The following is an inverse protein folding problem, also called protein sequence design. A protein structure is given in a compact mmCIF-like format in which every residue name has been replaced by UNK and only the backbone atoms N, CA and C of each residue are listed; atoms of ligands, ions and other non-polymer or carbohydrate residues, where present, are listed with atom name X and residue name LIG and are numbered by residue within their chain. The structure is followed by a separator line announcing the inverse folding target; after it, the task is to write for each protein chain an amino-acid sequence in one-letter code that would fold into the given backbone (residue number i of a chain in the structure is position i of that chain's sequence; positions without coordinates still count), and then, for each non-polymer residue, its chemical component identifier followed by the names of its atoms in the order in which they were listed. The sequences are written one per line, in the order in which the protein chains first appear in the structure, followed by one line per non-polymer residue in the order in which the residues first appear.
data_IF_991582993898
#
_entry.id   IF_991582993898
#
_cell.length_a   1.000
_cell.length_b   1.000
_cell.length_c   1.000
_cell.angle_alpha   90.00
_cell.angle_beta   90.00
_cell.angle_gamma   90.00
#
_symmetry.space_group_name_H-M   'P 1'
#
loop_
_entity.id
_entity.type
_entity.pdbx_description
1 polymer ?
#
# COMPACT_ATOMS: atom_id res chain seq x y z
N UNK A 1 2.04 28.24 27.33
CA UNK A 1 1.84 29.57 26.97
C UNK A 1 3.10 30.46 27.35
N UNK A 2 4.33 30.04 26.23
CA UNK A 2 5.29 30.86 26.39
C UNK A 2 5.68 31.86 24.79
N UNK A 3 5.49 33.51 25.13
CA UNK A 3 5.86 34.10 23.92
C UNK A 3 6.72 34.45 24.17
N UNK A 4 7.65 33.92 23.39
CA UNK A 4 9.21 34.23 23.01
C UNK A 4 8.96 36.09 21.92
N UNK A 5 9.18 37.33 22.72
CA UNK A 5 9.12 38.16 21.80
C UNK A 5 10.70 38.42 21.72
N UNK A 6 10.81 38.26 20.31
CA UNK A 6 12.36 38.23 19.60
C UNK A 6 12.24 40.02 19.55
N UNK A 7 13.52 41.03 20.33
CA UNK A 7 13.30 42.02 20.30
C UNK A 7 14.62 42.17 19.02
N UNK A 8 13.67 42.50 18.11
CA UNK A 8 15.10 43.11 16.68
C UNK A 8 15.76 44.64 16.96
N UNK A 9 16.57 44.33 17.59
CA UNK A 9 17.73 45.69 17.55
C UNK A 9 18.02 46.09 16.14
N UNK A 10 17.68 47.00 15.32
CA UNK A 10 18.03 47.72 14.46
C UNK A 10 18.80 48.89 14.97
N UNK A 11 20.57 48.75 14.84
CA UNK A 11 21.25 49.60 14.56
C UNK A 11 21.57 50.28 13.43
N UNK A 12 20.95 52.01 13.34
CA UNK A 12 21.30 52.49 11.63
C UNK A 12 22.45 53.34 11.78
N UNK A 13 23.26 53.05 10.98
CA UNK A 13 24.73 53.77 10.94
C UNK A 13 24.05 54.74 9.33
N UNK A 14 24.61 55.78 9.73
CA UNK A 14 24.99 57.04 8.93
C UNK A 14 24.69 56.38 6.91
N UNK A 15 23.83 56.26 6.57
CA UNK A 15 24.11 55.93 5.47
C UNK A 15 24.08 57.24 4.64
N UNK A 16 24.75 57.43 3.30
CA UNK A 16 24.43 58.42 2.53
C UNK A 16 22.98 57.89 1.77
N UNK A 17 21.99 59.19 1.42
CA UNK A 17 20.79 58.32 0.99
C UNK A 17 20.44 57.99 -0.59
N UNK A 18 21.33 57.79 -0.98
CA UNK A 18 21.78 56.75 -1.73
C UNK A 18 21.58 55.59 -1.62
N UNK A 19 22.39 54.98 -0.97
CA UNK A 19 23.03 53.97 -0.44
C UNK A 19 21.04 53.67 0.82
N UNK A 20 20.60 53.68 1.41
CA UNK A 20 19.65 53.69 2.14
C UNK A 20 18.68 53.31 1.21
N UNK A 21 17.80 53.94 0.39
CA UNK A 21 17.21 53.36 -0.82
C UNK A 21 17.68 51.96 -1.66
N UNK A 22 18.73 51.54 -1.95
CA UNK A 22 19.45 50.88 -2.11
C UNK A 22 19.33 49.66 -1.16
N UNK A 23 19.52 50.26 0.15
CA UNK A 23 19.17 49.34 1.20
C UNK A 23 17.61 48.39 1.96
N UNK A 24 16.55 49.27 1.58
CA UNK A 24 15.44 49.06 2.03
C UNK A 24 14.79 48.56 0.38
N UNK A 25 15.41 48.47 -0.94
CA UNK A 25 14.79 47.77 -1.83
C UNK A 25 15.16 46.61 -2.33
N UNK A 26 16.30 45.55 -1.38
CA UNK A 26 17.01 45.03 -1.11
C UNK A 26 16.49 44.37 0.09
N UNK A 27 15.90 44.97 1.36
CA UNK A 27 14.95 44.52 2.18
C UNK A 27 13.86 44.16 2.37
N UNK A 28 13.34 45.04 0.96
CA UNK A 28 11.92 44.77 0.22
C UNK A 28 12.25 43.09 -0.11
N UNK A 29 12.89 42.96 -0.99
CA UNK A 29 12.79 41.94 -2.07
C UNK A 29 13.23 40.64 -1.14
N UNK A 30 14.00 40.86 -0.43
CA UNK A 30 14.00 39.88 0.73
C UNK A 30 13.02 39.06 1.23
N UNK A 31 12.46 40.21 2.23
CA UNK A 31 11.23 40.23 2.84
C UNK A 31 10.32 39.44 1.93
N UNK A 32 9.84 39.70 0.75
CA UNK A 32 9.18 39.63 -0.29
C UNK A 32 9.44 37.78 -0.44
N UNK A 33 10.63 37.53 -0.69
CA UNK A 33 10.95 36.56 -1.15
C UNK A 33 10.78 35.37 0.60
N UNK A 34 11.02 35.62 1.65
CA UNK A 34 11.04 35.35 2.90
C UNK A 34 9.30 34.96 2.59
N UNK A 35 8.44 35.92 2.74
CA UNK A 35 6.97 35.53 2.38
C UNK A 35 6.32 34.50 1.34
N UNK A 36 6.96 34.90 0.32
CA UNK A 36 6.50 33.60 -1.00
C UNK A 36 7.10 32.59 -0.26
N UNK A 37 8.02 32.19 -0.06
CA UNK A 37 8.64 30.97 0.96
C UNK A 37 7.86 30.19 1.62
N UNK A 38 7.58 31.34 3.02
CA UNK A 38 6.51 30.87 3.61
C UNK A 38 4.97 30.66 2.95
N UNK A 39 4.19 31.37 1.93
CA UNK A 39 3.50 30.60 1.70
C UNK A 39 3.55 29.71 0.59
N UNK A 40 4.80 29.28 0.58
CA UNK A 40 4.73 27.99 -0.63
C UNK A 40 4.50 27.09 0.26
N UNK A 41 5.38 27.01 1.30
CA UNK A 41 5.62 25.92 2.76
C UNK A 41 4.37 25.57 3.26
N UNK A 42 3.86 26.89 3.55
CA UNK A 42 2.39 26.67 4.31
C UNK A 42 0.79 25.64 3.12
N UNK A 43 1.37 26.22 1.90
CA UNK A 43 0.28 26.11 1.07
C UNK A 43 0.33 24.47 0.57
N UNK A 44 1.78 24.21 0.62
CA UNK A 44 2.08 22.71 0.38
C UNK A 44 1.77 21.87 2.11
N UNK A 45 2.10 22.01 3.07
CA UNK A 45 1.64 22.00 4.36
C UNK A 45 -0.30 21.71 3.90
N UNK A 46 -0.58 22.72 4.28
CA UNK A 46 -2.50 22.48 4.09
C UNK A 46 -2.37 21.75 2.88
N UNK A 47 -2.21 21.44 1.44
CA UNK A 47 -2.47 19.96 0.75
C UNK A 47 -1.86 19.01 0.88
N UNK A 48 -0.79 19.03 1.85
CA UNK A 48 -0.62 17.40 2.33
C UNK A 48 -1.20 17.01 3.60
N UNK A 49 -2.08 17.99 4.27
CA UNK A 49 -3.50 17.68 5.09
C UNK A 49 -4.67 17.33 4.50
N UNK A 50 -5.34 17.96 3.31
CA UNK A 50 -6.08 17.71 2.78
C UNK A 50 -6.52 16.34 2.12
N UNK A 51 -5.23 15.82 2.09
CA UNK A 51 -5.48 14.82 1.07
C UNK A 51 -5.71 12.88 1.43
N UNK A 52 -5.39 13.51 3.29
CA UNK A 52 -5.84 12.07 4.22
C UNK A 52 -7.02 11.13 3.73
N UNK A 53 -6.95 10.04 3.59
CA UNK A 53 -7.46 8.75 3.33
C UNK A 53 -7.76 7.71 4.60
N UNK A 54 -8.72 7.49 5.30
CA UNK A 54 -9.09 6.53 6.04
C UNK A 54 -9.11 4.78 5.50
N UNK A 55 -8.52 4.54 5.83
CA UNK A 55 -8.74 2.97 5.49
C UNK A 55 -9.10 1.77 6.30
N UNK A 56 -9.90 1.36 6.33
CA UNK A 56 -10.72 0.46 7.39
C UNK A 56 -10.81 -0.74 6.99
N UNK A 57 -10.23 -2.21 8.02
CA UNK A 57 -9.95 -3.48 7.35
C UNK A 57 -11.17 -4.05 8.21
N UNK A 58 -11.84 -5.38 7.70
CA UNK A 58 -12.57 -6.18 8.36
C UNK A 58 -11.83 -7.07 9.37
N UNK A 59 -10.52 -7.12 8.99
CA UNK A 59 -9.89 -8.61 9.52
C UNK A 59 -8.67 -8.12 10.44
N UNK A 60 -8.85 -8.33 12.15
CA UNK A 60 -7.72 -7.70 12.54
C UNK A 60 -6.41 -8.39 12.35
N UNK A 61 -5.98 -9.72 11.74
CA UNK A 61 -4.83 -9.93 11.41
C UNK A 61 -4.44 -9.11 10.21
N UNK A 62 -4.68 -8.84 8.75
CA UNK A 62 -4.71 -7.66 7.95
C UNK A 62 -4.64 -6.39 8.58
N UNK A 63 -5.03 -5.71 9.22
CA UNK A 63 -4.98 -4.95 10.26
C UNK A 63 -3.63 -4.67 10.77
N UNK A 64 -3.74 -5.07 11.76
CA UNK A 64 -2.22 -5.44 12.46
C UNK A 64 -0.98 -5.87 11.74
N UNK A 65 -0.94 -6.30 10.66
CA UNK A 65 0.03 -6.89 10.01
C UNK A 65 0.22 -5.87 8.65
N UNK A 66 -0.76 -4.84 8.40
CA UNK A 66 -0.51 -3.45 7.27
C UNK A 66 0.24 -2.79 8.66
N UNK A 67 -0.38 -2.53 9.88
CA UNK A 67 0.50 -1.17 10.84
C UNK A 67 1.58 -1.59 10.84
N UNK A 68 2.22 -2.77 11.13
CA UNK A 68 3.36 -3.38 11.04
C UNK A 68 3.96 -3.12 10.07
N UNK A 69 3.36 -3.43 8.75
CA UNK A 69 4.18 -3.01 7.53
C UNK A 69 4.78 -1.59 7.23
N UNK A 70 4.07 -0.59 7.70
CA UNK A 70 3.86 0.56 7.64
C UNK A 70 4.87 1.37 8.58
N UNK A 71 4.90 0.69 10.03
CA UNK A 71 5.56 1.42 11.03
C UNK A 71 6.62 2.42 10.55
N UNK A 72 6.91 3.16 9.92
CA UNK A 72 8.16 3.75 9.24
C UNK A 72 7.86 4.79 8.26
N UNK A 73 6.25 4.77 8.28
CA UNK A 73 5.51 6.02 7.56
C UNK A 73 4.31 6.77 8.89
N UNK A 74 4.19 8.07 8.34
CA UNK A 74 2.93 8.77 8.79
C UNK A 74 1.90 7.99 9.10
N UNK A 75 1.33 7.25 9.61
CA UNK A 75 -0.31 6.76 9.97
C UNK A 75 -0.31 7.32 11.29
N UNK A 76 -1.85 7.40 11.12
CA UNK A 76 -2.76 7.58 12.64
C UNK A 76 -3.52 6.30 12.50
N UNK A 77 -3.32 5.76 13.99
CA UNK A 77 -4.36 4.45 14.24
C UNK A 77 -5.46 4.58 14.78
N UNK A 78 -6.59 3.67 14.40
CA UNK A 78 -7.94 3.67 15.41
C UNK A 78 -8.13 1.97 15.12
N UNK A 79 -7.47 1.44 16.68
CA UNK A 79 -7.58 0.31 16.81
C UNK A 79 -8.75 -0.31 17.11
N UNK A 80 -9.70 0.12 17.76
CA UNK A 80 -11.13 -0.09 18.05
C UNK A 80 -12.07 -0.28 16.75
N UNK A 81 -11.82 0.77 15.56
CA UNK A 81 -12.74 0.57 14.27
C UNK A 81 -11.56 -0.25 13.47
N UNK A 82 -10.41 -0.77 13.63
CA UNK A 82 -8.64 -1.30 12.15
C UNK A 82 -9.12 0.17 11.14
N UNK A 83 -8.45 1.21 11.90
CA UNK A 83 -8.53 2.04 10.49
C UNK A 83 -7.18 2.73 10.90
N UNK A 84 -6.55 2.92 10.02
CA UNK A 84 -5.70 3.81 9.60
C UNK A 84 -5.92 4.80 8.84
N UNK A 85 -5.11 6.07 9.11
CA UNK A 85 -5.37 7.17 7.90
C UNK A 85 -4.23 7.46 7.66
N UNK A 86 -3.83 7.57 6.60
CA UNK A 86 -2.31 7.95 5.67
C UNK A 86 -3.04 9.16 4.83
N UNK A 87 -1.60 9.94 4.35
CA UNK A 87 -1.77 10.90 3.09
C UNK A 87 -1.79 9.49 1.72
N UNK A 88 -2.84 10.46 0.91
CA UNK A 88 -3.24 9.47 -0.32
C UNK A 88 -1.43 9.17 -1.12
N UNK A 89 -0.57 10.03 -1.25
CA UNK A 89 0.74 9.80 -1.87
C UNK A 89 1.31 8.86 -1.10
N UNK A 90 1.16 8.72 0.15
CA UNK A 90 1.82 7.47 0.87
C UNK A 90 1.46 6.33 0.74
N UNK A 91 -0.16 6.19 0.51
CA UNK A 91 -0.59 5.17 0.18
C UNK A 91 -0.28 4.65 -1.06
N UNK A 92 0.30 5.51 -1.99
CA UNK A 92 0.71 4.85 -3.28
C UNK A 92 2.39 4.81 -3.27
N UNK A 93 2.91 5.57 -2.46
CA UNK A 93 4.44 5.22 -2.47
C UNK A 93 4.56 3.96 -1.52
N UNK A 94 3.60 2.53 -1.38
CA UNK A 94 3.58 1.46 -0.27
C UNK A 94 4.38 0.58 -1.84
N UNK A 95 5.18 -0.14 -1.55
CA UNK A 95 5.66 -0.94 -3.17
C UNK A 95 5.37 -2.58 -2.29
N UNK A 96 5.38 -2.76 -1.73
CA UNK A 96 5.42 -3.98 -1.14
C UNK A 96 4.69 -4.17 0.29
N UNK A 97 3.90 -5.43 0.20
CA UNK A 97 3.34 -5.82 2.07
C UNK A 97 3.10 -7.19 2.13
N UNK A 98 3.63 -7.63 3.41
CA UNK A 98 3.64 -8.81 3.93
C UNK A 98 2.32 -8.99 4.72
N UNK A 99 1.61 -10.12 4.45
CA UNK A 99 -0.01 -10.45 5.87
C UNK A 99 0.57 -11.83 6.33
N UNK A 100 0.86 -11.91 7.11
CA UNK A 100 1.38 -12.98 7.66
C UNK A 100 0.33 -13.94 8.88
N UNK A 101 -0.38 -14.38 8.61
CA UNK A 101 -1.06 -15.09 10.13
C UNK A 101 -0.38 -15.22 11.15
N UNK A 102 -0.64 -15.15 12.66
CA UNK A 102 0.23 -15.92 13.40
C UNK A 102 0.28 -17.59 13.77
N UNK A 103 2.00 -17.62 13.37
CA UNK A 103 2.15 -18.96 13.63
C UNK A 103 1.53 -19.51 14.88
N UNK A 104 1.58 -21.05 14.47
CA UNK A 104 0.62 -21.69 16.26
C UNK A 104 -0.54 -21.21 16.90
N UNK A 105 -0.99 -20.13 16.27
CA UNK A 105 -2.48 -20.08 16.87
C UNK A 105 -3.48 -20.34 15.96
N UNK A 106 -4.82 -20.70 16.75
CA UNK A 106 -5.84 -20.77 15.88
C UNK A 106 -6.26 -19.86 15.12
N UNK A 107 -6.15 -18.76 14.56
CA UNK A 107 -6.39 -17.53 14.16
C UNK A 107 -5.82 -17.38 12.91
N UNK A 108 -6.61 -16.87 11.24
CA UNK A 108 -6.73 -17.34 9.77
C UNK A 108 -7.27 -16.02 9.35
N UNK A 109 -6.78 -15.65 8.61
CA UNK A 109 -7.30 -14.42 7.80
C UNK A 109 -8.49 -14.68 7.24
N UNK A 110 -9.78 -13.85 7.51
CA UNK A 110 -11.55 -14.39 7.12
C UNK A 110 -10.92 -13.17 5.95
N UNK A 111 -10.84 -12.10 6.13
CA UNK A 111 -11.30 -10.76 4.57
C UNK A 111 -9.89 -10.19 4.60
N UNK A 112 -9.58 -10.08 3.15
CA UNK A 112 -8.60 -8.85 2.91
C UNK A 112 -8.93 -7.82 1.94
N UNK A 113 -9.95 -7.15 2.59
CA UNK A 113 -10.54 -6.02 1.89
C UNK A 113 -10.08 -4.75 3.28
N UNK A 114 -9.56 -3.74 2.44
CA UNK A 114 -8.28 -2.58 3.09
C UNK A 114 -7.63 -2.33 2.04
N UNK A 115 -6.93 -3.93 1.64
CA UNK A 115 -5.57 -4.10 0.86
C UNK A 115 -5.67 -3.53 -0.50
N UNK A 116 -7.17 -3.32 -1.31
CA UNK A 116 -7.36 -2.66 -2.44
C UNK A 116 -7.02 -1.15 -2.30
N UNK A 117 -7.16 -0.63 -1.26
CA UNK A 117 -6.71 0.93 -1.42
C UNK A 117 -4.74 1.51 -1.77
N UNK A 118 -3.99 0.28 -1.31
CA UNK A 118 -2.39 0.12 -1.97
C UNK A 118 -2.49 -0.26 -3.26
N UNK A 119 -2.82 0.95 -4.46
CA UNK A 119 -2.56 0.96 -5.70
C UNK A 119 -1.26 1.43 -6.13
N UNK A 120 0.13 1.63 -5.56
CA UNK A 120 0.92 1.38 -5.99
C UNK A 120 1.73 -0.32 -5.49
N UNK A 121 1.29 -0.86 -5.28
CA UNK A 121 1.95 -2.04 -4.37
C UNK A 121 3.06 -2.79 -5.87
N UNK A 122 4.20 -3.16 -5.93
CA UNK A 122 4.38 -4.22 -6.53
C UNK A 122 4.38 -5.21 -5.97
N UNK A 123 4.43 -5.72 -5.17
CA UNK A 123 4.75 -7.43 -4.11
C UNK A 123 3.49 -7.07 -3.06
N UNK A 124 3.09 -8.60 -3.50
CA UNK A 124 1.86 -8.86 -2.28
C UNK A 124 2.04 -9.90 -1.97
N UNK A 125 2.17 -10.31 -0.37
CA UNK A 125 2.77 -11.30 -0.05
C UNK A 125 1.10 -11.74 1.42
N UNK A 126 0.40 -12.97 0.72
CA UNK A 126 -0.64 -13.01 1.58
C UNK A 126 -0.27 -14.58 1.57
N UNK A 127 -0.25 -14.66 3.48
CA UNK A 127 0.26 -16.12 3.74
C UNK A 127 -0.20 -16.51 5.30
N UNK A 128 -1.62 -16.98 5.06
CA UNK A 128 -2.64 -17.93 6.37
C UNK A 128 -1.73 -19.24 6.93
N UNK A 129 -1.98 -18.99 8.07
CA UNK A 129 -1.54 -20.39 8.99
C UNK A 129 -1.64 -21.52 8.59
N UNK A 130 -1.38 -22.59 8.40
CA UNK A 130 -1.61 -23.83 8.53
C UNK A 130 -1.61 -24.54 9.93
N UNK A 131 -2.52 -25.19 9.82
CA UNK A 131 -2.41 -26.29 11.01
C UNK A 131 -1.34 -27.20 11.08
N UNK A 132 -0.79 -28.12 12.19
CA UNK A 132 0.16 -28.99 11.57
C UNK A 132 -0.62 -30.29 10.86
N UNK A 133 -2.00 -30.61 10.41
CA UNK A 133 -2.14 -31.00 9.45
C UNK A 133 -1.69 -31.25 8.01
N UNK A 134 -1.73 -30.10 7.70
CA UNK A 134 -1.63 -29.11 6.22
C UNK A 134 -2.87 -28.64 5.88
N UNK A 135 -3.99 -28.80 6.73
CA UNK A 135 -5.61 -28.05 6.25
C UNK A 135 -5.91 -26.97 6.07
N UNK A 136 -6.10 -25.95 5.29
CA UNK A 136 -6.60 -24.72 5.10
C UNK A 136 -8.06 -24.20 6.09
N UNK A 137 -7.80 -23.62 7.03
CA UNK A 137 -8.88 -23.76 7.95
C UNK A 137 -10.82 -23.61 6.97
N UNK A 138 -11.76 -23.86 7.72
CA UNK A 138 -13.09 -23.61 6.76
C UNK A 138 -13.03 -22.57 7.44
N UNK A 139 -13.89 -21.71 6.21
CA UNK A 139 -14.07 -19.85 7.45
C UNK A 139 -12.70 -18.94 6.79
N UNK A 140 -11.50 -18.99 5.81
CA UNK A 140 -10.26 -18.46 5.34
C UNK A 140 -10.74 -17.96 4.66
N UNK A 141 -10.09 -16.79 4.28
CA UNK A 141 -10.75 -16.19 3.07
C UNK A 141 -10.79 -16.67 1.52
N UNK A 142 -11.89 -16.41 1.06
CA UNK A 142 -11.72 -16.90 -0.54
C UNK A 142 -12.58 -15.58 -1.43
N UNK A 143 -12.61 -14.22 -1.13
CA UNK A 143 -13.27 -13.08 -1.44
C UNK A 143 -11.48 -12.51 -2.61
N UNK A 144 -11.39 -12.86 -4.08
CA UNK A 144 -10.10 -12.10 -4.04
C UNK A 144 -10.34 -10.56 -4.85
N UNK A 145 -11.11 -10.38 -4.85
CA UNK A 145 -12.05 -8.80 -5.38
C UNK A 145 -10.71 -7.44 -5.10
N UNK A 146 -10.69 -7.68 -3.60
CA UNK A 146 -9.70 -6.52 -2.97
C UNK A 146 -8.55 -6.08 -4.04
N UNK A 147 -7.77 -7.31 -4.27
CA UNK A 147 -6.86 -7.37 -5.33
C UNK A 147 -7.22 -6.47 -6.58
N UNK A 148 -8.37 -6.89 -7.36
CA UNK A 148 -8.51 -6.62 -8.65
C UNK A 148 -7.97 -5.24 -9.34
N UNK A 149 -8.13 -4.09 -8.32
CA UNK A 149 -7.41 -3.15 -8.80
C UNK A 149 -5.92 -2.50 -9.12
N UNK A 150 -5.01 -3.48 -8.04
CA UNK A 150 -3.73 -3.66 -8.09
C UNK A 150 -3.41 -3.97 -8.90
N UNK A 151 -3.23 -3.51 -10.36
CA UNK A 151 -2.58 -3.37 -11.43
C UNK A 151 -0.99 -3.03 -11.47
N UNK A 152 -0.46 -2.80 -10.32
CA UNK A 152 0.84 -2.54 -10.62
C UNK A 152 1.83 -3.85 -10.19
N UNK A 153 1.15 -4.87 -9.96
CA UNK A 153 1.70 -5.73 -9.22
C UNK A 153 2.71 -7.26 -10.08
N UNK A 154 3.74 -7.21 -9.88
CA UNK A 154 4.69 -8.25 -10.36
C UNK A 154 4.68 -9.24 -9.96
N UNK A 155 4.64 -9.19 -8.32
CA UNK A 155 4.70 -10.26 -7.55
C UNK A 155 3.28 -10.65 -6.59
N UNK A 156 3.09 -11.68 -6.72
CA UNK A 156 1.99 -12.04 -5.98
C UNK A 156 2.05 -13.44 -5.15
N UNK A 157 1.24 -13.36 -3.87
CA UNK A 157 1.79 -14.49 -3.39
C UNK A 157 0.57 -15.22 -2.15
N UNK A 158 -0.11 -15.85 -2.65
CA UNK A 158 -1.36 -15.83 -1.63
C UNK A 158 -1.49 -17.80 -1.40
N UNK A 159 -1.25 -17.83 0.03
CA UNK A 159 -1.40 -19.51 0.54
C UNK A 159 -1.99 -19.02 1.25
N UNK A 160 -2.95 -20.19 1.60
CA UNK A 160 -3.60 -20.74 2.51
C UNK A 160 -5.71 -19.90 2.28
N UNK A 161 -5.65 -19.94 0.85
CA UNK A 161 -6.73 -19.14 0.61
C UNK A 161 -7.69 -20.56 0.43
N UNK A 162 -9.39 -20.17 0.28
CA UNK A 162 -10.12 -21.27 -0.41
C UNK A 162 -10.79 -20.44 -1.49
N UNK A 163 -10.57 -19.68 -2.29
CA UNK A 163 -10.34 -19.29 -3.50
C UNK A 163 -10.92 -20.37 -4.41
N UNK A 164 -12.08 -19.94 -5.31
CA UNK A 164 -12.47 -20.81 -6.39
C UNK A 164 -12.23 -20.39 -7.45
N UNK A 165 -12.28 -19.64 -7.77
CA UNK A 165 -11.31 -18.81 -9.35
C UNK A 165 -9.95 -17.63 -8.95
N UNK A 166 -9.90 -17.76 -10.06
CA UNK A 166 -8.87 -16.51 -10.22
C UNK A 166 -9.11 -15.51 -11.07
N UNK A 167 -9.98 -15.48 -11.18
CA UNK A 167 -10.57 -14.48 -12.52
C UNK A 167 -11.01 -12.63 -11.51
N UNK A 168 -10.83 -12.07 -10.17
CA UNK A 168 -10.68 -11.31 -10.06
C UNK A 168 -8.83 -10.74 -10.26
N UNK A 169 -7.83 -11.77 -10.30
CA UNK A 169 -6.89 -11.38 -10.57
C UNK A 169 -6.66 -11.30 -12.05
N UNK A 170 -7.31 -11.32 -13.19
CA UNK A 170 -7.42 -11.87 -14.56
C UNK A 170 -6.48 -10.24 -14.90
N UNK A 171 -6.93 -9.00 -14.43
CA UNK A 171 -6.92 -7.80 -14.62
C UNK A 171 -5.72 -7.36 -14.30
N UNK A 172 -4.30 -8.64 -13.62
CA UNK A 172 -3.28 -8.00 -13.14
C UNK A 172 -1.79 -8.31 -14.21
N UNK A 173 -1.98 -8.00 -15.34
CA UNK A 173 -0.62 -8.48 -16.78
C UNK A 173 0.14 -7.99 -16.58
N UNK A 174 0.67 -7.72 -15.08
CA UNK A 174 1.89 -6.97 -14.98
C UNK A 174 2.25 -7.90 -13.98
N UNK A 175 2.15 -9.01 -13.27
CA UNK A 175 2.57 -10.44 -12.83
C UNK A 175 3.66 -10.70 -13.70
N UNK A 176 4.41 -11.06 -13.09
CA UNK A 176 5.92 -12.24 -13.71
C UNK A 176 6.03 -13.42 -12.74
N UNK A 177 5.30 -13.18 -11.41
CA UNK A 177 5.71 -14.14 -10.57
C UNK A 177 4.04 -14.44 -9.47
N UNK A 178 3.40 -15.45 -9.65
CA UNK A 178 2.55 -16.10 -9.40
C UNK A 178 2.46 -17.03 -8.34
N UNK A 179 2.14 -17.10 -7.03
CA UNK A 179 2.58 -18.22 -6.92
C UNK A 179 0.66 -18.59 -6.04
N UNK A 180 0.03 -19.43 -5.83
CA UNK A 180 -1.75 -19.84 -5.22
C UNK A 180 -1.26 -21.21 -4.27
N UNK A 181 -1.74 -21.31 -3.44
CA UNK A 181 -2.14 -22.44 -2.34
C UNK A 181 -3.24 -22.47 -1.90
N UNK A 182 -3.81 -23.41 -2.68
CA UNK A 182 -5.89 -23.70 -2.55
C UNK A 182 -5.91 -25.30 -2.07
N UNK A 183 -6.64 -25.48 -1.04
CA UNK A 183 -7.22 -26.95 -0.79
C UNK A 183 -8.08 -27.36 -1.55
N UNK A 184 -9.09 -26.30 -2.40
CA UNK A 184 -10.35 -26.59 -2.76
C UNK A 184 -9.70 -26.43 -4.87
N UNK A 185 -10.41 -26.91 -5.61
CA UNK A 185 -10.27 -26.73 -7.08
C UNK A 185 -10.26 -25.43 -7.07
N UNK A 186 -9.41 -25.08 -7.56
CA UNK A 186 -9.44 -23.60 -8.60
C UNK A 186 -9.44 -23.64 -9.91
N UNK A 187 -10.29 -22.69 -9.92
CA UNK A 187 -10.84 -22.81 -11.54
C UNK A 187 -9.55 -21.46 -12.10
N UNK A 188 -8.88 -21.92 -13.34
CA UNK A 188 -8.15 -21.62 -13.75
C UNK A 188 -7.69 -20.68 -15.00
N UNK A 189 -9.30 -20.69 -15.25
CA UNK A 189 -9.44 -20.06 -16.57
C UNK A 189 -8.78 -18.66 -17.19
N UNK A 190 -9.19 -17.94 -16.03
CA UNK A 190 -8.51 -16.40 -16.26
C UNK A 190 -7.08 -16.66 -16.30
N UNK A 191 -6.17 -17.44 -16.38
CA UNK A 191 -4.85 -17.64 -15.89
C UNK A 191 -4.08 -17.07 -17.21
N UNK A 192 -4.55 -17.58 -18.32
CA UNK A 192 -4.04 -17.39 -19.74
C UNK A 192 -4.47 -15.56 -20.31
N UNK A 193 -4.73 -14.91 -19.31
CA UNK A 193 -4.73 -13.23 -19.30
C UNK A 193 -3.37 -12.57 -19.05
N UNK A 194 -2.71 -13.25 -17.65
CA UNK A 194 -1.32 -13.15 -17.72
C UNK A 194 -0.21 -13.09 -17.78
N UNK A 195 -0.35 -12.69 -19.03
CA UNK A 195 0.53 -12.85 -20.76
C UNK A 195 2.32 -12.83 -20.23
N UNK A 196 2.49 -11.92 -18.96
CA UNK A 196 3.89 -11.41 -18.49
C UNK A 196 4.69 -12.68 -17.47
N UNK A 197 3.68 -13.62 -17.25
CA UNK A 197 4.06 -14.44 -15.86
C UNK A 197 5.86 -15.50 -16.40
N UNK A 198 6.55 -14.90 -15.49
CA UNK A 198 7.58 -16.07 -16.00
C UNK A 198 7.64 -17.02 -14.55
N UNK A 199 7.27 -17.16 -13.32
CA UNK A 199 6.91 -18.17 -12.58
C UNK A 199 5.62 -18.10 -12.48
N UNK A 200 4.63 -19.77 -12.06
CA UNK A 200 3.58 -19.80 -11.82
C UNK A 200 4.15 -20.84 -10.91
N UNK A 201 3.66 -20.86 -9.73
CA UNK A 201 3.51 -22.17 -8.29
C UNK A 201 2.08 -22.05 -8.44
N UNK A 202 1.29 -23.03 -8.38
CA UNK A 202 0.25 -23.49 -7.89
C UNK A 202 0.61 -24.94 -6.99
N UNK A 203 0.22 -24.81 -5.82
CA UNK A 203 0.28 -25.35 -4.52
C UNK A 203 -1.45 -26.25 -4.29
N UNK A 204 -1.53 -27.57 -4.49
CA UNK A 204 -3.12 -28.41 -3.46
C UNK A 204 -4.32 -27.33 -4.33
N UNK A 205 -3.97 -27.08 -5.37
CA UNK A 205 -5.10 -26.67 -5.75
C UNK A 205 -5.86 -27.28 -6.84
N UNK A 206 -6.26 -28.59 -6.60
CA UNK A 206 -6.52 -29.59 -7.13
C UNK A 206 -6.75 -29.53 -9.37
N UNK A 207 -5.47 -29.46 -9.25
CA UNK A 207 -5.59 -28.87 -10.45
C UNK A 207 -5.40 -30.71 -11.82
N UNK A 208 -6.33 -30.80 -12.38
CA UNK A 208 -6.10 -31.50 -13.50
C UNK A 208 -5.00 -32.19 -14.57
N UNK A 209 -5.67 -33.11 -15.48
CA UNK A 209 -4.67 -32.92 -16.72
C UNK A 209 -5.17 -31.81 -17.74
N UNK A 210 -6.40 -31.83 -17.63
CA UNK A 210 -6.88 -30.50 -18.65
C UNK A 210 -6.79 -29.35 -18.27
N UNK A 211 -6.76 -28.85 -16.89
CA UNK A 211 -6.19 -27.49 -16.15
C UNK A 211 -4.39 -27.49 -16.77
N UNK A 212 -4.22 -28.72 -15.90
CA UNK A 212 -2.66 -29.00 -16.34
C UNK A 212 -2.22 -28.08 -17.92
N UNK A 213 -2.63 -28.68 -19.02
CA UNK A 213 -2.79 -28.75 -20.41
C UNK A 213 -3.10 -27.43 -20.84
N UNK A 214 -4.38 -26.44 -20.10
CA UNK A 214 -4.54 -25.62 -20.56
C UNK A 214 -3.38 -24.25 -19.83
N UNK A 215 -2.93 -24.38 -19.10
CA UNK A 215 -2.26 -23.22 -18.42
C UNK A 215 -0.79 -23.38 -19.39
N UNK A 216 -0.19 -24.57 -20.04
CA UNK A 216 0.90 -24.54 -20.51
C UNK A 216 0.62 -24.26 -21.76
N UNK A 217 -0.65 -24.40 -22.78
CA UNK A 217 -1.03 -23.66 -23.98
C UNK A 217 -0.76 -22.31 -24.04
N UNK A 218 -1.10 -21.48 -23.03
CA UNK A 218 -1.85 -19.82 -22.99
C UNK A 218 -0.55 -19.47 -22.57
N UNK A 219 0.37 -19.93 -21.37
CA UNK A 219 1.58 -19.54 -21.16
C UNK A 219 2.88 -19.39 -21.74
N UNK A 220 2.66 -20.48 -23.05
CA UNK A 220 3.95 -20.82 -24.08
C UNK A 220 4.30 -19.46 -24.83
N UNK A 221 4.45 -18.54 -24.29
CA UNK A 221 5.05 -17.38 -25.00
C UNK A 221 6.30 -16.72 -25.07
#
# INVERSE_FOLDING_TARGET
YVYNRYKINMTFYNLKEGNFVKAIKRISVLVLALVMVFTLCMSSQTAYAANKVTITFKDSIVYEQVVSNLSNMDITTDDDKMQITMNEEDIKSVKSLRIKAPYGKYEFIKDISGLENFTGLTELIIWDSYYNDGQVPEGTFSDLSPLKGLTGLTKLEICGTHASSVDDIAGLTNLTSLKIESPKHLDLSAIGNLTNLKTLSLEACGIDNEGFNYITDKLTG
#
